data_IF_687501145964
#
_entry.id   IF_687501145964
#
_cell.length_a   1.000
_cell.length_b   1.000
_cell.length_c   1.000
_cell.angle_alpha   90.00
_cell.angle_beta   90.00
_cell.angle_gamma   90.00
#
_symmetry.space_group_name_H-M   'P 1'
#
loop_
_entity.id
_entity.type
_entity.pdbx_description
1 polymer ?
#
# COMPACT_ATOMS: atom_id res chain seq x y z
N UNK A 1 -20.23 -19.36 -4.32
CA UNK A 1 -19.91 -19.27 -5.48
C UNK A 1 -21.02 -18.91 -6.61
N UNK A 2 -20.83 -17.68 -7.21
CA UNK A 2 -21.96 -17.58 -8.60
C UNK A 2 -20.88 -17.96 -9.76
N UNK A 3 -21.77 -19.16 -10.69
CA UNK A 3 -21.11 -18.91 -12.32
C UNK A 3 -20.84 -17.77 -13.13
N UNK A 4 -20.52 -17.33 -13.84
CA UNK A 4 -20.82 -16.60 -14.83
C UNK A 4 -20.27 -17.07 -16.32
N UNK A 5 -20.48 -16.82 -17.17
CA UNK A 5 -19.97 -17.24 -18.73
C UNK A 5 -19.68 -15.85 -19.28
N UNK A 6 -18.19 -16.15 -19.64
CA UNK A 6 -17.51 -14.89 -20.37
C UNK A 6 -16.92 -15.34 -21.70
N UNK A 7 -16.78 -14.72 -23.03
CA UNK A 7 -16.23 -15.03 -24.04
C UNK A 7 -15.29 -14.14 -23.92
N UNK A 8 -14.28 -15.19 -24.42
CA UNK A 8 -12.27 -14.64 -24.31
C UNK A 8 -12.17 -15.24 -25.70
N UNK A 9 -11.17 -14.25 -26.25
CA UNK A 9 -10.10 -14.68 -27.39
C UNK A 9 -9.42 -16.27 -26.98
N UNK A 10 -8.96 -16.91 -28.08
CA UNK A 10 -8.34 -18.23 -28.03
C UNK A 10 -7.27 -18.14 -27.21
N UNK A 11 -6.23 -17.47 -27.62
CA UNK A 11 -5.40 -16.98 -27.36
C UNK A 11 -4.97 -16.50 -25.79
N UNK A 12 -5.98 -16.02 -25.11
CA UNK A 12 -5.88 -15.30 -23.89
C UNK A 12 -6.37 -16.48 -23.16
N UNK A 13 -7.42 -17.84 -23.25
CA UNK A 13 -7.94 -18.71 -22.81
C UNK A 13 -6.09 -19.89 -23.04
N UNK A 14 -5.24 -19.79 -23.99
CA UNK A 14 -3.86 -20.61 -23.83
C UNK A 14 -3.26 -20.13 -23.20
N UNK A 15 -2.66 -18.66 -22.70
CA UNK A 15 -2.58 -17.83 -21.81
C UNK A 15 -2.68 -18.50 -20.04
N UNK A 16 -4.01 -18.64 -20.26
CA UNK A 16 -4.63 -19.07 -18.47
C UNK A 16 -4.28 -20.54 -18.39
N UNK A 17 -4.04 -21.35 -19.62
CA UNK A 17 -4.28 -22.68 -19.26
C UNK A 17 -2.06 -22.98 -18.89
N UNK A 18 -1.77 -22.17 -19.51
CA UNK A 18 -0.35 -22.44 -19.01
C UNK A 18 -0.05 -22.20 -17.88
N UNK A 19 -0.87 -20.90 -17.38
CA UNK A 19 -0.52 -20.33 -16.29
C UNK A 19 -0.89 -21.34 -14.91
N UNK A 20 -2.19 -22.10 -14.91
CA UNK A 20 -2.80 -23.02 -14.77
C UNK A 20 -2.25 -24.26 -14.17
N UNK A 21 -1.24 -24.50 -15.06
CA UNK A 21 -1.03 -25.77 -15.15
C UNK A 21 0.42 -25.78 -14.44
N UNK A 22 1.66 -24.23 -14.77
CA UNK A 22 2.29 -23.69 -13.98
C UNK A 22 2.42 -23.72 -12.34
N UNK A 23 1.23 -23.06 -11.61
CA UNK A 23 0.75 -23.50 -10.36
C UNK A 23 0.22 -24.49 -10.38
N UNK A 24 -0.42 -25.46 -10.70
CA UNK A 24 -0.75 -26.63 -10.83
C UNK A 24 -2.19 -25.96 -9.71
N UNK A 25 -3.24 -25.14 -10.48
CA UNK A 25 -4.50 -24.52 -10.21
C UNK A 25 -5.40 -24.50 -10.99
N UNK A 26 -6.60 -24.88 -10.40
CA UNK A 26 -7.98 -24.61 -11.68
C UNK A 26 -7.85 -23.29 -12.52
N UNK A 27 -8.03 -22.98 -13.96
CA UNK A 27 -8.23 -21.78 -14.44
C UNK A 27 -9.41 -21.02 -13.53
N UNK A 28 -10.05 -21.63 -13.25
CA UNK A 28 -11.31 -20.51 -12.31
C UNK A 28 -10.38 -19.66 -11.07
N UNK A 29 -9.43 -20.34 -10.44
CA UNK A 29 -8.55 -19.61 -9.75
C UNK A 29 -7.61 -18.84 -10.31
N UNK A 30 -7.06 -19.17 -11.65
CA UNK A 30 -6.28 -17.53 -11.72
C UNK A 30 -6.92 -16.79 -12.25
N UNK A 31 -8.12 -17.32 -13.34
CA UNK A 31 -9.20 -15.93 -13.52
C UNK A 31 -10.00 -14.93 -12.57
N UNK A 32 -9.85 -16.06 -11.49
CA UNK A 32 -10.48 -15.12 -10.32
C UNK A 32 -9.63 -14.42 -9.52
N UNK A 33 -7.95 -14.90 -9.98
CA UNK A 33 -7.30 -14.05 -8.15
C UNK A 33 -6.81 -13.02 -9.10
N UNK A 34 -6.80 -12.78 -10.75
CA UNK A 34 -6.65 -12.01 -11.20
C UNK A 34 -8.13 -10.31 -11.32
N UNK A 35 -9.13 -11.22 -11.36
CA UNK A 35 -10.25 -10.38 -10.92
C UNK A 35 -9.97 -9.88 -9.79
N UNK A 36 -9.92 -10.24 -9.02
CA UNK A 36 -9.91 -9.94 -7.31
C UNK A 36 -8.82 -9.07 -6.71
N UNK A 37 -7.75 -9.16 -7.98
CA UNK A 37 -6.31 -8.56 -7.60
C UNK A 37 -6.61 -7.14 -8.18
N UNK A 38 -7.08 -7.38 -9.67
CA UNK A 38 -7.19 -6.11 -10.03
C UNK A 38 -8.27 -5.12 -9.77
N UNK A 39 -9.73 -5.56 -9.17
CA UNK A 39 -10.65 -5.35 -8.20
C UNK A 39 -10.72 -4.40 -7.05
N UNK A 40 -9.21 -5.16 -6.23
CA UNK A 40 -8.92 -4.53 -5.10
C UNK A 40 -7.48 -3.67 -5.35
N UNK A 41 -7.17 -3.56 -6.12
CA UNK A 41 -5.94 -3.00 -6.70
C UNK A 41 -6.58 -1.53 -6.29
N UNK A 42 -7.71 -1.39 -7.70
CA UNK A 42 -8.27 -0.64 -7.84
C UNK A 42 -9.37 0.29 -7.06
N UNK A 43 -9.31 -0.42 -5.74
CA UNK A 43 -9.90 -0.36 -4.30
C UNK A 43 -9.46 0.54 -3.17
N UNK A 44 -7.80 0.07 -3.73
CA UNK A 44 -6.54 0.35 -2.60
C UNK A 44 -6.25 1.66 -3.25
N UNK A 45 -6.17 1.98 -3.88
CA UNK A 45 -6.02 3.95 -4.25
C UNK A 45 -6.88 4.84 -3.40
N UNK A 46 -6.16 4.08 -2.00
CA UNK A 46 -6.46 5.00 -0.89
C UNK A 46 -7.08 6.49 -1.38
N UNK A 47 -7.77 7.33 -1.20
CA UNK A 47 -7.85 8.66 -1.43
C UNK A 47 -6.22 9.36 -0.70
N UNK A 48 -5.28 10.21 -1.24
CA UNK A 48 -4.01 10.37 -0.88
C UNK A 48 -4.30 10.21 0.31
N UNK A 49 -3.72 9.61 1.38
CA UNK A 49 -4.03 9.22 2.67
C UNK A 49 -4.09 10.75 3.48
N UNK A 50 -4.91 11.16 3.67
CA UNK A 50 -4.69 12.62 4.55
C UNK A 50 -3.44 12.37 5.43
N UNK A 51 -2.83 13.18 5.66
CA UNK A 51 -1.92 13.88 6.99
C UNK A 51 -2.74 13.02 8.16
N UNK A 52 -3.81 13.41 8.43
CA UNK A 52 -4.32 12.73 9.58
C UNK A 52 -4.57 10.70 9.29
N UNK A 53 -4.86 10.36 8.43
CA UNK A 53 -5.00 9.02 8.08
C UNK A 53 -3.61 8.60 8.32
N UNK A 54 -2.87 8.90 7.90
CA UNK A 54 -1.23 8.57 8.36
C UNK A 54 -0.73 8.54 9.71
N UNK A 55 -1.25 9.84 10.27
CA UNK A 55 -0.58 10.28 11.63
C UNK A 55 -1.52 9.27 12.84
N UNK A 56 -3.05 8.24 12.35
CA UNK A 56 -3.54 7.85 13.36
C UNK A 56 -2.43 6.45 13.63
N UNK A 57 -1.70 5.93 13.78
CA UNK A 57 -1.27 4.52 14.05
C UNK A 57 0.50 5.18 15.17
N UNK A 58 0.76 6.40 14.88
CA UNK A 58 1.86 7.15 15.62
C UNK A 58 1.34 7.45 16.85
N UNK A 59 -0.07 7.83 17.50
CA UNK A 59 -0.24 8.62 18.55
C UNK A 59 0.06 7.18 19.70
N UNK A 60 0.60 8.02 20.85
CA UNK A 60 1.44 7.00 21.51
C UNK A 60 2.62 6.20 21.34
N UNK A 61 3.12 6.57 20.27
CA UNK A 61 4.50 5.62 20.08
C UNK A 61 5.58 6.12 20.08
N UNK A 62 5.30 7.48 20.80
CA UNK A 62 7.10 8.19 21.45
C UNK A 62 6.58 8.60 22.48
N UNK A 63 7.77 8.13 23.41
CA UNK A 63 7.95 8.43 25.37
C UNK A 63 8.52 10.07 24.81
N UNK A 64 7.91 10.96 25.13
CA UNK A 64 8.94 12.23 25.52
C UNK A 64 8.51 13.45 26.17
N UNK A 65 9.46 14.53 26.75
CA UNK A 65 8.86 15.29 27.80
C UNK A 65 7.89 15.51 27.77
N UNK A 66 6.75 16.54 28.47
CA UNK A 66 5.52 16.86 28.50
C UNK A 66 5.32 18.05 27.94
N UNK A 67 6.33 18.77 27.61
CA UNK A 67 6.47 20.26 26.62
C UNK A 67 6.52 19.67 25.83
N UNK A 68 6.69 18.55 24.68
CA UNK A 68 6.61 18.18 23.63
C UNK A 68 6.59 19.24 22.42
N UNK A 69 5.20 19.37 22.44
CA UNK A 69 4.45 20.08 21.59
C UNK A 69 4.46 21.12 21.52
N UNK A 70 5.17 22.24 22.74
CA UNK A 70 4.98 23.55 22.87
C UNK A 70 6.22 24.23 22.97
N UNK A 71 7.19 23.32 23.41
CA UNK A 71 8.91 23.75 23.54
C UNK A 71 8.68 23.91 22.26
N UNK A 72 9.19 24.87 21.28
CA UNK A 72 10.06 24.75 20.06
C UNK A 72 11.65 24.38 20.32
N UNK A 73 12.27 24.57 20.75
CA UNK A 73 13.80 24.53 20.89
C UNK A 73 13.79 22.96 20.76
N UNK A 74 13.02 21.72 20.96
CA UNK A 74 13.35 20.10 20.53
C UNK A 74 13.12 20.42 19.06
N UNK A 75 12.03 21.03 17.97
CA UNK A 75 12.77 20.82 16.68
C UNK A 75 13.85 21.33 16.55
N UNK A 76 13.92 22.92 16.75
CA UNK A 76 15.52 23.43 16.27
C UNK A 76 16.73 22.85 16.40
N UNK A 77 16.70 22.46 17.56
CA UNK A 77 18.04 21.09 17.84
C UNK A 77 17.69 19.79 17.03
N UNK A 78 16.68 19.42 17.10
CA UNK A 78 16.55 18.27 15.64
C UNK A 78 16.61 18.81 14.49
N UNK A 79 16.25 19.85 13.55
CA UNK A 79 16.41 20.27 12.09
C UNK A 79 18.01 20.60 12.56
N UNK A 80 18.63 21.16 13.40
CA UNK A 80 20.09 21.59 13.26
C UNK A 80 20.80 20.31 13.25
N UNK A 81 20.72 19.28 14.18
CA UNK A 81 20.95 18.05 14.43
C UNK A 81 21.06 17.22 12.96
N UNK A 82 19.68 17.29 12.34
CA UNK A 82 19.76 16.31 11.08
C UNK A 82 20.56 16.82 9.45
N UNK A 83 19.91 18.37 9.77
CA UNK A 83 21.37 18.46 8.88
C UNK A 83 23.03 18.66 8.62
N UNK A 84 23.06 18.02 10.19
CA UNK A 84 24.54 17.87 10.73
C UNK A 84 24.64 16.61 9.49
N UNK A 85 23.79 15.33 10.13
CA UNK A 85 23.43 14.27 9.14
C UNK A 85 23.62 14.36 7.79
N UNK A 86 23.30 15.29 7.07
CA UNK A 86 23.53 15.27 5.94
C UNK A 86 22.12 14.97 4.78
N UNK A 87 21.18 14.87 6.49
CA UNK A 87 19.39 14.41 5.82
C UNK A 87 19.09 15.75 5.57
N UNK A 88 18.75 16.81 4.39
CA UNK A 88 18.24 17.94 4.06
C UNK A 88 16.76 17.57 3.84
N UNK A 89 15.51 17.98 4.49
CA UNK A 89 14.35 17.56 4.94
C UNK A 89 14.01 18.62 3.82
N UNK A 90 14.09 18.53 2.26
CA UNK A 90 13.16 19.50 1.61
C UNK A 90 11.96 19.76 1.89
N UNK A 91 11.27 20.99 1.94
CA UNK A 91 9.59 20.99 2.45
C UNK A 91 8.82 20.74 1.38
#
# INVERSE_FOLDING_TARGET
>A
MTAISLKLPEELLREIEREAAARGVPKSAVIRGCLEGMLRKGRTRKPTASCLDLMGNLVGSFRGPRDLSSNRRYLQNAVRADAKRGRTSTP
#
